data_IF_815094798327
#
_entry.id   IF_815094798327
#
_cell.length_a   1.000
_cell.length_b   1.000
_cell.length_c   1.000
_cell.angle_alpha   90.00
_cell.angle_beta   90.00
_cell.angle_gamma   90.00
#
_symmetry.space_group_name_H-M   'P 1'
#
loop_
_entity.id
_entity.type
_entity.pdbx_description
1 polymer ?
#
# COMPACT_ATOMS: atom_id res chain seq x y z
N UNK A 1 0.28 54.93 35.31
CA UNK A 1 0.32 53.82 35.85
C UNK A 1 0.50 52.58 34.59
N UNK A 2 1.54 51.65 34.43
CA UNK A 2 1.52 50.67 33.29
C UNK A 2 1.28 49.20 34.65
N UNK A 3 0.78 48.39 34.31
CA UNK A 3 0.52 47.11 33.47
C UNK A 3 -0.38 46.01 33.23
N UNK A 4 -0.63 45.13 32.47
CA UNK A 4 -0.90 45.03 31.54
C UNK A 4 -1.71 43.51 30.68
N UNK A 5 -1.81 43.09 29.38
CA UNK A 5 -2.03 42.39 28.80
C UNK A 5 -2.77 41.19 29.37
N UNK A 6 -4.01 40.49 28.96
CA UNK A 6 -4.72 39.32 28.78
C UNK A 6 -3.65 38.24 27.94
N UNK A 7 -2.32 37.49 28.87
CA UNK A 7 -2.16 36.82 28.17
C UNK A 7 -2.74 35.48 28.71
N UNK A 8 -2.91 34.25 28.24
CA UNK A 8 -2.76 32.91 28.33
C UNK A 8 -4.46 32.28 28.48
N UNK A 9 -4.91 32.13 27.53
CA UNK A 9 -5.73 30.98 27.57
C UNK A 9 -5.22 30.16 26.30
N UNK A 10 -3.62 29.62 26.04
CA UNK A 10 -3.54 29.07 24.54
C UNK A 10 -3.21 27.64 25.29
N UNK A 11 -4.54 26.74 25.15
CA UNK A 11 -4.56 25.09 25.72
C UNK A 11 -3.20 24.49 25.25
N UNK A 12 -2.64 23.74 26.22
CA UNK A 12 -1.44 23.06 26.10
C UNK A 12 -1.29 22.72 24.56
N UNK A 13 0.05 22.24 23.84
CA UNK A 13 -0.24 21.78 22.90
C UNK A 13 -0.11 20.55 23.01
N UNK A 14 -1.30 19.98 22.84
CA UNK A 14 -1.36 18.00 22.77
C UNK A 14 -0.27 17.50 22.07
N UNK A 15 0.02 16.69 23.33
CA UNK A 15 1.72 16.36 22.53
C UNK A 15 1.36 15.53 21.18
N UNK A 16 1.82 15.92 20.06
CA UNK A 16 1.22 15.24 19.02
C UNK A 16 2.17 13.94 18.60
N UNK A 17 1.45 12.95 18.85
CA UNK A 17 1.85 11.40 19.05
C UNK A 17 2.89 10.78 18.19
N UNK A 18 4.10 11.15 17.41
CA UNK A 18 4.38 10.50 16.61
C UNK A 18 4.11 9.35 15.94
N UNK A 19 4.07 9.47 14.55
CA UNK A 19 2.89 8.59 13.29
C UNK A 19 4.10 6.91 14.09
N UNK A 20 5.29 7.22 14.22
CA UNK A 20 6.51 6.27 14.49
C UNK A 20 6.20 5.87 15.52
N UNK A 21 5.78 6.38 16.67
CA UNK A 21 5.83 5.49 18.22
C UNK A 21 4.96 3.82 17.64
N UNK A 22 5.84 3.17 18.52
CA UNK A 22 5.28 1.45 18.40
C UNK A 22 5.34 1.20 16.82
N UNK A 23 5.75 1.39 15.68
CA UNK A 23 5.41 1.27 14.36
C UNK A 23 7.45 1.80 13.79
N UNK A 24 7.86 1.73 15.00
CA UNK A 24 9.62 2.17 14.23
C UNK A 24 10.17 1.56 13.50
N UNK A 25 9.68 -0.23 13.66
CA UNK A 25 10.60 -1.16 13.22
C UNK A 25 9.76 -1.33 11.31
N UNK A 26 8.52 -0.37 11.22
CA UNK A 26 8.06 -0.65 9.91
C UNK A 26 7.55 0.99 9.12
N UNK A 27 7.80 1.68 9.96
CA UNK A 27 8.39 3.22 9.13
C UNK A 27 9.38 3.97 9.24
N UNK A 28 9.81 4.29 7.94
CA UNK A 28 11.12 4.98 8.03
C UNK A 28 10.87 6.49 7.36
N UNK A 29 11.45 7.43 7.74
CA UNK A 29 11.18 9.17 6.97
C UNK A 29 12.05 9.39 5.99
N UNK A 30 11.34 10.34 5.26
CA UNK A 30 12.47 10.74 4.06
C UNK A 30 12.73 9.69 3.21
N UNK A 31 12.18 8.82 3.08
CA UNK A 31 12.48 7.72 2.44
C UNK A 31 12.95 7.79 0.43
N UNK A 32 14.02 7.86 -0.46
CA UNK A 32 13.72 7.91 -1.66
C UNK A 32 12.51 6.77 -2.53
N UNK A 33 11.84 7.34 -3.22
CA UNK A 33 10.71 6.19 -3.77
C UNK A 33 11.55 5.38 -5.23
N UNK A 34 12.62 5.78 -5.65
CA UNK A 34 12.97 5.60 -6.47
C UNK A 34 13.68 4.03 -6.62
N UNK A 35 14.20 3.67 -5.96
CA UNK A 35 14.37 1.75 -5.64
C UNK A 35 13.35 1.15 -5.96
N UNK A 36 12.01 1.82 -5.60
CA UNK A 36 10.83 0.80 -5.09
C UNK A 36 9.93 1.42 -6.37
N UNK A 37 10.16 1.62 -7.85
CA UNK A 37 9.55 2.14 -8.43
C UNK A 37 10.27 1.67 -9.64
N UNK A 38 9.51 1.06 -10.93
CA UNK A 38 10.24 0.57 -12.11
C UNK A 38 10.97 1.51 -13.34
N UNK A 39 10.87 2.34 -13.06
CA UNK A 39 11.53 3.32 -14.12
C UNK A 39 12.42 4.01 -13.14
N UNK A 40 12.90 3.48 -12.07
CA UNK A 40 13.66 3.81 -11.08
C UNK A 40 14.01 5.48 -10.94
N UNK A 41 12.26 6.03 -10.27
CA UNK A 41 12.58 7.66 -10.57
C UNK A 41 11.45 7.63 -9.28
N UNK A 42 11.60 9.27 -8.46
CA UNK A 42 11.07 9.54 -7.60
C UNK A 42 11.75 9.98 -6.48
N UNK A 43 11.47 11.45 -5.69
CA UNK A 43 11.99 11.78 -4.60
C UNK A 43 11.75 11.29 -3.45
N UNK A 44 11.71 11.62 -2.60
CA UNK A 44 11.22 11.42 -0.76
C UNK A 44 10.18 11.47 -0.47
N UNK A 45 9.46 10.08 0.14
CA UNK A 45 8.46 9.96 0.91
C UNK A 45 8.04 10.51 2.28
N UNK A 46 7.63 11.50 2.70
CA UNK A 46 7.07 11.74 4.57
C UNK A 46 7.70 10.99 4.76
N UNK A 47 6.69 9.60 4.69
CA UNK A 47 6.63 8.05 5.47
C UNK A 47 6.42 6.59 4.48
N UNK A 48 7.72 5.93 4.65
CA UNK A 48 7.77 4.48 3.89
C UNK A 48 7.30 3.77 4.96
N UNK A 49 6.06 2.91 5.05
CA UNK A 49 5.79 2.19 5.51
C UNK A 49 6.12 0.69 5.14
N UNK A 50 6.45 -0.30 5.65
CA UNK A 50 6.72 -1.96 5.32
C UNK A 50 5.69 -2.64 6.67
N UNK A 51 4.29 -2.73 6.56
CA UNK A 51 3.88 -3.27 7.74
C UNK A 51 3.93 -5.33 7.15
N UNK A 52 4.00 -5.58 8.54
CA UNK A 52 4.44 -7.16 8.67
C UNK A 52 3.43 -8.12 8.74
N UNK A 53 1.66 -7.50 9.15
CA UNK A 53 0.76 -8.05 9.36
C UNK A 53 -0.42 -6.94 8.69
N UNK A 54 -1.42 -7.25 8.83
CA UNK A 54 -2.99 -7.29 8.42
C UNK A 54 -3.10 -6.10 9.19
N UNK A 55 -2.87 -6.44 10.85
CA UNK A 55 -3.20 -5.91 12.28
C UNK A 55 -2.98 -4.36 12.13
N UNK A 56 -1.27 -4.57 11.93
CA UNK A 56 -0.26 -3.47 11.66
C UNK A 56 -0.63 -2.30 11.06
N UNK A 57 -1.19 -2.98 9.33
CA UNK A 57 -1.73 -2.22 8.42
C UNK A 57 -2.72 -1.43 8.67
N UNK A 58 -3.68 -1.77 9.70
CA UNK A 58 -4.78 -1.44 10.04
C UNK A 58 -4.52 0.03 10.95
N UNK A 59 -3.58 -1.22 11.99
CA UNK A 59 -3.25 0.41 12.82
C UNK A 59 -2.86 1.53 12.37
N UNK A 60 -1.80 1.04 11.13
CA UNK A 60 -0.90 2.14 11.25
C UNK A 60 -2.00 3.28 10.14
N UNK A 61 -3.06 2.38 9.25
CA UNK A 61 -4.04 3.42 8.72
C UNK A 61 -4.86 4.44 9.26
N UNK A 62 -5.69 3.40 10.53
CA UNK A 62 -6.29 4.51 11.82
C UNK A 62 -5.48 5.65 11.78
N UNK A 63 -3.89 5.76 12.76
CA UNK A 63 -3.19 6.52 13.03
C UNK A 63 -3.35 7.40 11.88
N UNK A 64 -2.89 6.85 10.76
CA UNK A 64 -2.42 8.00 9.58
C UNK A 64 -4.06 8.80 9.96
N UNK A 65 -5.47 8.36 9.69
CA UNK A 65 -6.37 8.77 9.42
C UNK A 65 -6.86 9.85 10.77
N UNK A 66 -6.42 9.34 11.86
CA UNK A 66 -7.15 10.08 13.04
C UNK A 66 -5.46 11.59 12.92
N UNK A 67 -4.24 11.53 12.73
CA UNK A 67 -3.56 12.58 11.95
C UNK A 67 -3.39 13.27 10.72
N UNK A 68 -4.89 12.87 10.38
CA UNK A 68 -4.66 13.37 9.03
C UNK A 68 -3.74 13.13 7.81
N UNK A 69 -3.07 12.21 8.03
CA UNK A 69 -2.08 12.00 7.01
C UNK A 69 -2.62 11.22 5.88
N UNK A 70 -2.19 11.72 4.61
CA UNK A 70 -2.72 10.67 3.80
C UNK A 70 -1.56 9.12 3.29
N UNK A 71 -2.46 8.37 2.96
CA UNK A 71 -1.92 7.19 3.46
C UNK A 71 -2.58 6.44 1.25
N UNK A 72 -1.42 6.38 1.04
CA UNK A 72 -1.04 5.47 -0.42
C UNK A 72 -0.24 4.47 -0.59
N UNK A 73 -0.65 3.15 -1.35
CA UNK A 73 -0.27 1.91 -1.51
C UNK A 73 0.47 1.49 -2.66
N UNK A 74 1.32 1.16 -2.68
CA UNK A 74 2.51 1.25 -3.57
C UNK A 74 3.04 0.01 -4.06
N UNK A 75 2.58 -0.56 -5.05
CA UNK A 75 2.72 -2.05 -5.49
C UNK A 75 4.47 -2.13 -6.32
N UNK A 76 4.34 -2.67 -7.59
CA UNK A 76 5.55 -2.94 -8.00
C UNK A 76 5.82 -2.21 -8.62
N UNK A 77 5.75 -0.98 -8.47
CA UNK A 77 5.87 0.42 -9.32
C UNK A 77 5.90 0.69 -10.64
N UNK A 78 5.27 -0.13 -11.02
CA UNK A 78 5.11 -0.25 -12.77
C UNK A 78 4.23 1.02 -13.63
N UNK A 79 3.31 1.34 -12.70
CA UNK A 79 2.46 2.06 -12.87
C UNK A 79 2.38 3.83 -12.78
N UNK A 80 3.46 3.87 -12.32
CA UNK A 80 3.32 5.41 -11.38
C UNK A 80 4.71 6.10 -12.08
N UNK A 81 4.64 7.45 -12.12
CA UNK A 81 5.20 8.42 -11.92
C UNK A 81 5.92 9.22 -10.84
N UNK A 82 6.76 9.23 -9.84
CA UNK A 82 6.70 9.67 -8.52
C UNK A 82 8.01 11.01 -8.91
N UNK A 83 7.42 12.22 -8.77
CA UNK A 83 8.07 13.76 -8.71
C UNK A 83 9.26 13.43 -7.39
N UNK A 84 9.99 14.50 -7.85
CA UNK A 84 11.20 14.22 -7.42
C UNK A 84 10.95 14.99 -5.86
N UNK A 85 9.99 15.74 -6.25
CA UNK A 85 9.55 16.69 -4.96
C UNK A 85 9.01 16.21 -3.86
N UNK A 86 9.03 14.84 -4.13
CA UNK A 86 8.74 13.36 -3.10
C UNK A 86 7.05 13.47 -2.98
N UNK A 87 6.55 12.72 -1.77
CA UNK A 87 5.55 12.37 -1.88
C UNK A 87 4.50 12.82 -0.25
N UNK A 88 3.97 13.56 -0.02
CA UNK A 88 3.32 14.05 1.51
C UNK A 88 2.45 12.43 1.91
N UNK A 89 2.67 12.36 3.44
CA UNK A 89 1.81 11.57 4.18
C UNK A 89 2.77 9.57 4.19
N UNK A 90 1.84 8.91 3.96
CA UNK A 90 2.28 7.77 4.08
C UNK A 90 2.68 6.60 2.80
N UNK A 91 3.52 6.41 2.48
CA UNK A 91 3.39 4.99 1.00
C UNK A 91 3.55 3.32 1.68
N UNK A 92 2.60 3.09 1.49
CA UNK A 92 2.75 1.70 2.34
C UNK A 92 3.22 0.75 0.83
N UNK A 93 3.79 -0.52 1.35
CA UNK A 93 4.46 -1.40 0.65
C UNK A 93 3.94 -2.65 1.33
N UNK A 94 3.42 -3.29 0.52
CA UNK A 94 2.93 -4.79 0.73
C UNK A 94 3.78 -5.71 0.61
N UNK A 95 5.08 -5.71 1.09
CA UNK A 95 6.40 -7.17 0.84
C UNK A 95 6.36 -7.52 1.52
N UNK A 96 5.40 -7.91 2.95
CA UNK A 96 5.53 -8.81 3.66
C UNK A 96 4.58 -10.43 3.75
N UNK A 97 4.86 -11.57 4.18
CA UNK A 97 5.06 -12.61 3.82
C UNK A 97 2.77 -12.71 3.84
N UNK A 98 2.99 -11.59 5.05
CA UNK A 98 0.81 -11.93 5.24
C UNK A 98 0.21 -11.61 3.97
N UNK A 99 1.30 -10.58 3.03
CA UNK A 99 -0.10 -10.30 2.25
C UNK A 99 0.69 -10.69 0.60
N UNK A 100 1.78 -11.85 0.83
CA UNK A 100 2.00 -12.22 -0.48
C UNK A 100 2.06 -13.96 -0.93
N UNK A 101 0.85 -14.48 0.17
CA UNK A 101 0.21 -15.86 -0.04
C UNK A 101 -0.65 -16.10 -1.04
N UNK A 102 -0.23 -17.32 -1.58
CA UNK A 102 -1.32 -17.44 -2.33
C UNK A 102 -1.48 -19.06 -2.64
N UNK A 103 -2.92 -19.81 -2.53
CA UNK A 103 -3.62 -20.71 -2.25
C UNK A 103 -4.30 -20.78 -3.19
N UNK A 104 -4.84 -22.46 -3.24
CA UNK A 104 -5.73 -22.86 -3.83
C UNK A 104 -6.95 -23.55 -3.11
N UNK A 105 -8.20 -22.81 -3.60
CA UNK A 105 -9.29 -23.27 -2.81
C UNK A 105 -10.13 -23.55 -4.27
N UNK A 106 -10.34 -25.09 -4.03
CA UNK A 106 -10.93 -25.48 -5.64
C UNK A 106 -10.62 -25.64 -6.57
N UNK A 107 -11.68 -24.43 -7.56
CA UNK A 107 -11.39 -24.00 -8.89
C UNK A 107 -10.86 -22.48 -8.65
N UNK A 108 -10.33 -22.02 -7.74
CA UNK A 108 -10.14 -20.63 -7.53
C UNK A 108 -8.94 -20.29 -7.13
N UNK A 109 -8.44 -19.14 -6.76
CA UNK A 109 -7.00 -19.16 -6.25
C UNK A 109 -7.19 -17.79 -5.69
N UNK A 110 -6.90 -17.49 -3.88
CA UNK A 110 -7.05 -17.17 -3.39
C UNK A 110 -5.43 -16.05 -2.88
N UNK A 111 -5.10 -14.99 -3.05
CA UNK A 111 -4.11 -14.68 -3.16
C UNK A 111 -3.71 -13.32 -2.40
N UNK A 112 -2.73 -12.87 -1.70
CA UNK A 112 -2.57 -11.18 -1.06
C UNK A 112 -2.62 -10.22 -2.40
N UNK A 113 -2.96 -9.70 -1.60
CA UNK A 113 -2.69 -7.89 -2.96
C UNK A 113 -1.07 -7.46 -2.77
N UNK A 114 -0.03 -7.73 -1.75
CA UNK A 114 0.81 -8.21 -2.23
C UNK A 114 1.81 -9.21 -3.17
N UNK A 115 1.37 -10.09 -3.31
CA UNK A 115 1.53 -11.20 -3.83
C UNK A 115 2.16 -10.66 -5.78
N UNK A 116 3.00 -10.69 -6.24
CA UNK A 116 3.76 -11.03 -7.54
C UNK A 116 2.58 -11.48 -8.52
N UNK A 117 2.44 -10.68 -9.39
CA UNK A 117 1.13 -11.19 -10.33
C UNK A 117 2.01 -12.35 -11.26
N UNK A 118 3.05 -12.26 -11.32
CA UNK A 118 3.33 -13.33 -12.02
C UNK A 118 3.59 -14.99 -11.23
N UNK A 119 3.71 -14.46 -10.08
CA UNK A 119 3.99 -15.97 -8.80
C UNK A 119 2.20 -16.41 -8.88
N UNK A 120 1.33 -15.26 -9.09
CA UNK A 120 -0.49 -16.12 -8.90
C UNK A 120 -0.77 -16.44 -10.51
N UNK A 121 0.03 -16.12 -11.43
CA UNK A 121 -0.21 -16.47 -12.50
C UNK A 121 0.40 -18.10 -13.28
N UNK A 122 1.66 -17.73 -12.64
CA UNK A 122 2.36 -19.21 -12.42
C UNK A 122 1.87 -20.48 -11.79
N UNK A 123 1.49 -19.82 -10.52
CA UNK A 123 0.53 -21.02 -9.38
C UNK A 123 -1.01 -21.37 -10.16
N UNK A 124 -1.69 -20.75 -11.35
CA UNK A 124 -2.75 -21.34 -11.46
C UNK A 124 -2.39 -22.09 -12.75
N UNK A 125 -1.59 -21.90 -13.69
CA UNK A 125 -0.79 -23.24 -14.72
C UNK A 125 -0.36 -24.45 -13.92
N UNK A 126 0.23 -24.68 -12.78
CA UNK A 126 0.79 -25.41 -12.14
C UNK A 126 -0.45 -26.41 -11.70
N UNK A 127 -1.61 -25.52 -10.87
CA UNK A 127 -2.85 -26.06 -10.44
C UNK A 127 -3.79 -26.32 -11.38
N UNK A 128 -3.37 -26.46 -12.85
CA UNK A 128 -4.49 -26.77 -13.83
C UNK A 128 -5.57 -25.67 -14.30
N UNK A 129 -5.61 -24.45 -13.28
CA UNK A 129 -6.61 -23.01 -13.56
C UNK A 129 -5.92 -21.94 -14.70
N UNK A 130 -7.15 -22.31 -15.44
CA UNK A 130 -7.24 -21.33 -16.48
C UNK A 130 -7.43 -20.20 -16.22
N UNK A 131 -7.79 -18.65 -17.17
CA UNK A 131 -8.10 -17.77 -16.96
C UNK A 131 -7.05 -16.54 -16.78
N UNK A 132 -5.58 -16.86 -16.19
CA UNK A 132 -5.03 -15.90 -15.95
C UNK A 132 -4.09 -15.42 -17.08
N UNK A 133 -3.98 -16.06 -18.06
CA UNK A 133 -3.45 -16.47 -18.98
C UNK A 133 -3.04 -14.54 -19.81
N UNK A 134 -4.03 -13.87 -19.85
CA UNK A 134 -4.48 -12.58 -20.36
C UNK A 134 -3.57 -11.87 -19.91
N UNK A 135 -2.77 -12.07 -18.45
CA UNK A 135 -2.54 -11.04 -17.66
C UNK A 135 -0.53 -11.63 -17.45
N UNK A 136 -0.48 -12.45 -18.47
CA UNK A 136 1.13 -12.77 -18.61
C UNK A 136 1.87 -11.96 -19.24
N UNK A 137 3.65 -11.10 -18.64
CA UNK A 137 4.44 -9.96 -18.83
C UNK A 137 3.84 -8.51 -18.23
N UNK A 138 2.59 -8.38 -17.66
CA UNK A 138 1.96 -7.76 -17.10
C UNK A 138 2.84 -7.43 -15.79
N UNK A 139 3.65 -6.57 -15.55
CA UNK A 139 4.66 -6.56 -14.27
C UNK A 139 3.76 -5.98 -12.99
N UNK A 140 3.99 -6.45 -11.90
CA UNK A 140 3.42 -5.71 -10.30
C UNK A 140 3.07 -6.60 -9.53
N UNK A 141 2.00 -6.25 -8.38
CA UNK A 141 1.46 -7.29 -7.73
C UNK A 141 0.08 -7.16 -8.15
N UNK A 142 -0.66 -8.14 -7.13
CA UNK A 142 -2.05 -8.47 -7.59
C UNK A 142 -2.92 -7.37 -7.25
N UNK A 143 -2.90 -6.78 -6.02
CA UNK A 143 -3.32 -5.31 -5.74
C UNK A 143 -3.83 -4.38 -6.05
N UNK A 144 -2.04 -4.18 -7.20
CA UNK A 144 -1.78 -3.16 -8.41
C UNK A 144 -2.46 -3.74 -9.47
N UNK A 145 -2.51 -4.72 -9.43
CA UNK A 145 -3.44 -5.80 -11.03
C UNK A 145 -4.97 -4.86 -10.59
N UNK A 146 -5.75 -5.18 -9.72
CA UNK A 146 -7.45 -5.31 -9.22
C UNK A 146 -7.32 -3.98 -9.40
N UNK A 147 -6.38 -3.10 -8.81
CA UNK A 147 -6.52 -1.36 -8.71
C UNK A 147 -7.08 -0.55 -10.17
N UNK A 148 -6.13 -0.89 -11.21
CA UNK A 148 -5.61 -0.74 -11.99
C UNK A 148 -7.26 -1.39 -13.22
N UNK A 149 -7.72 -2.59 -13.04
CA UNK A 149 -8.06 -3.59 -13.71
C UNK A 149 -7.43 -4.00 -15.01
N UNK A 150 -6.11 -4.41 -14.67
CA UNK A 150 -4.99 -4.80 -15.67
C UNK A 150 -5.72 -5.74 -16.30
N UNK A 151 -5.43 -5.43 -17.84
CA UNK A 151 -5.61 -6.55 -18.87
C UNK A 151 -5.29 -5.74 -20.26
N UNK A 152 -5.95 -6.70 -21.09
CA UNK A 152 -5.69 -6.66 -22.37
C UNK A 152 -6.92 -5.90 -23.25
N UNK A 153 -6.84 -5.68 -24.73
CA UNK A 153 -8.06 -5.40 -25.47
C UNK A 153 -9.37 -6.14 -25.54
N UNK A 154 -8.83 -7.53 -25.14
CA UNK A 154 -10.33 -8.45 -24.94
C UNK A 154 -10.63 -9.28 -23.64
N UNK A 155 -9.76 -8.92 -22.90
CA UNK A 155 -10.05 -9.61 -21.05
C UNK A 155 -9.26 -8.69 -20.10
N UNK A 156 -9.69 -8.59 -18.57
CA UNK A 156 -9.18 -8.11 -17.82
C UNK A 156 -9.58 -9.22 -16.53
N UNK A 157 -8.97 -8.35 -15.64
CA UNK A 157 -8.26 -9.03 -13.90
C UNK A 157 -9.93 -9.13 -13.59
N UNK A 158 -10.67 -8.37 -13.80
CA UNK A 158 -11.93 -7.95 -13.19
C UNK A 158 -13.08 -9.40 -13.53
N UNK A 159 -12.54 -9.93 -14.64
CA UNK A 159 -13.69 -11.05 -15.08
C UNK A 159 -13.37 -12.06 -14.67
N UNK A 160 -11.98 -12.00 -13.93
CA UNK A 160 -11.66 -13.38 -13.56
C UNK A 160 -12.11 -13.27 -11.95
N UNK A 161 -12.03 -12.30 -11.63
CA UNK A 161 -12.08 -11.87 -9.94
C UNK A 161 -13.35 -12.46 -9.55
N UNK A 162 -13.34 -13.25 -8.53
CA UNK A 162 -14.69 -13.79 -7.69
C UNK A 162 -15.16 -12.31 -6.53
N UNK A 163 -14.20 -12.11 -5.82
CA UNK A 163 -14.16 -11.31 -4.53
C UNK A 163 -13.15 -10.81 -4.44
N UNK A 164 -12.52 -9.96 -3.54
CA UNK A 164 -11.69 -8.68 -2.74
C UNK A 164 -11.90 -8.31 -1.55
N UNK A 165 -11.19 -8.74 -0.48
CA UNK A 165 -11.15 -8.07 0.57
C UNK A 165 -10.27 -6.55 0.64
N UNK A 166 -10.71 -6.24 0.94
CA UNK A 166 -10.23 -3.94 1.09
C UNK A 166 -10.18 -4.09 2.34
N UNK A 167 -9.07 -2.97 2.85
CA UNK A 167 -9.11 -1.75 4.07
C UNK A 167 -9.28 -0.55 3.54
N UNK A 168 -10.37 -0.13 4.32
CA UNK A 168 -10.77 1.16 4.21
C UNK A 168 -9.94 1.80 4.53
N UNK A 169 -9.87 3.49 4.38
CA UNK A 169 -9.30 4.59 4.70
C UNK A 169 -9.42 4.81 6.15
N UNK A 170 -10.32 4.12 6.57
CA UNK A 170 -10.40 4.32 8.22
C UNK A 170 -9.71 3.08 8.87
N UNK A 171 -9.34 1.81 8.32
CA UNK A 171 -8.37 0.96 8.87
C UNK A 171 -9.84 0.09 8.75
N UNK A 172 -11.26 -0.35 8.82
CA UNK A 172 -11.92 -1.12 8.82
C UNK A 172 -11.67 -2.61 7.74
#
# INVERSE_FOLDING_TARGET
MRAPRDILTREPPQVRMSILTGFEHIVRENEPLAPYTWFRLGGPVQYLAEPTSVDELGALVRRAHQEGLAVRVLGGGSNVLVRDEGVPGIVVLLGAAAFGHIERAGRKLKAGGGAKLGHVISTAVREGLAGLEMLVGIPGTLGGALHTNAGTLSSDIGQCTTSATVMTRTGD
#
